data_IF_833786395664
#
_entry.id   IF_833786395664
#
_cell.length_a   1.000
_cell.length_b   1.000
_cell.length_c   1.000
_cell.angle_alpha   90.00
_cell.angle_beta   90.00
_cell.angle_gamma   90.00
#
_symmetry.space_group_name_H-M   'P 1'
#
loop_
_entity.id
_entity.type
_entity.pdbx_description
1 polymer ?
#
# COMPACT_ATOMS: atom_id res chain seq x y z
N UNK A 1 1.93 6.27 22.03
CA UNK A 1 0.89 5.23 22.07
C UNK A 1 1.68 3.45 22.32
N UNK A 2 1.02 2.77 22.51
CA UNK A 2 1.90 1.44 23.14
C UNK A 2 2.69 1.41 21.76
N UNK A 3 3.51 0.61 21.78
CA UNK A 3 4.93 0.19 21.00
C UNK A 3 4.19 -1.10 20.58
N UNK A 4 4.83 -0.94 18.94
CA UNK A 4 3.95 -1.61 17.84
C UNK A 4 5.20 -2.75 18.00
N UNK A 5 4.73 -3.94 18.06
CA UNK A 5 5.82 -4.84 18.41
C UNK A 5 5.63 -6.55 17.48
N UNK A 6 4.19 -6.79 17.40
CA UNK A 6 3.77 -7.92 16.38
C UNK A 6 3.28 -7.28 15.04
N UNK A 7 2.93 -8.55 14.28
CA UNK A 7 2.21 -8.13 12.79
C UNK A 7 0.94 -8.13 13.49
N UNK A 8 -0.03 -8.29 14.37
CA UNK A 8 -1.00 -8.16 15.08
C UNK A 8 -0.94 -6.73 15.23
N UNK A 9 -0.34 -6.20 16.27
CA UNK A 9 -0.56 -4.41 16.72
C UNK A 9 -0.39 -4.28 15.27
N UNK A 10 0.72 -4.15 14.51
CA UNK A 10 0.54 -3.53 13.27
C UNK A 10 -0.61 -3.62 12.59
N UNK A 11 -1.14 -4.52 12.08
CA UNK A 11 -2.30 -4.89 11.36
C UNK A 11 -3.30 -4.27 12.20
N UNK A 12 -3.46 -4.13 13.49
CA UNK A 12 -4.55 -3.58 14.05
C UNK A 12 -4.35 -2.00 14.24
N UNK A 13 -3.24 -1.58 14.04
CA UNK A 13 -2.83 0.40 14.51
C UNK A 13 -2.92 0.86 12.50
N UNK A 14 -2.71 0.10 11.44
CA UNK A 14 -2.81 -0.34 10.59
C UNK A 14 -4.33 0.40 9.90
N UNK A 15 -4.62 -0.49 10.59
CA UNK A 15 -5.99 -1.13 9.93
C UNK A 15 -7.51 0.31 10.40
N UNK A 16 -6.96 1.08 11.79
CA UNK A 16 -7.89 1.87 12.60
C UNK A 16 -7.26 3.04 12.10
N UNK A 17 -5.95 3.48 11.74
CA UNK A 17 -5.51 4.51 10.66
C UNK A 17 -6.48 4.51 9.63
N UNK A 18 -6.37 3.96 8.57
CA UNK A 18 -6.99 4.02 7.20
C UNK A 18 -8.82 3.70 7.57
N UNK A 19 -9.26 3.27 8.43
CA UNK A 19 -10.62 3.66 9.06
C UNK A 19 -11.29 4.69 9.05
N UNK A 20 -9.56 5.88 9.67
CA UNK A 20 -10.25 6.80 10.09
C UNK A 20 -10.27 8.13 8.98
N UNK A 21 -9.54 7.90 7.69
CA UNK A 21 -9.97 8.78 6.57
C UNK A 21 -10.83 8.82 5.71
N UNK A 22 -11.31 9.55 4.57
CA UNK A 22 -11.94 9.26 3.98
C UNK A 22 -11.25 9.79 2.85
N UNK A 23 -9.98 9.82 2.79
CA UNK A 23 -9.10 10.53 1.44
C UNK A 23 -9.15 9.14 0.49
N UNK A 24 -9.30 9.54 -0.76
CA UNK A 24 -9.31 9.08 -2.12
C UNK A 24 -7.72 8.51 -1.69
N UNK A 25 -7.70 6.63 -2.45
CA UNK A 25 -6.79 6.19 -2.20
C UNK A 25 -5.44 6.67 -3.23
N UNK A 26 -6.23 7.43 -4.08
CA UNK A 26 -4.85 7.89 -5.26
C UNK A 26 -4.16 9.23 -4.70
N UNK A 27 -4.82 9.79 -3.84
CA UNK A 27 -4.66 11.20 -3.22
C UNK A 27 -3.65 10.91 -1.85
N UNK A 28 -3.98 9.76 -1.17
CA UNK A 28 -3.19 9.11 -0.37
C UNK A 28 -1.72 8.83 -0.83
N UNK A 29 -1.66 8.38 -2.09
CA UNK A 29 -0.76 7.35 -2.67
C UNK A 29 0.29 8.74 -2.72
N UNK A 30 -0.06 9.76 -3.66
CA UNK A 30 0.74 10.68 -4.06
C UNK A 30 1.64 11.34 -3.27
N UNK A 31 0.80 11.71 -1.80
CA UNK A 31 1.12 12.15 -0.32
C UNK A 31 2.44 11.32 0.48
N UNK A 32 1.87 10.40 0.24
CA UNK A 32 2.91 8.98 0.83
C UNK A 32 4.02 9.09 -0.09
N UNK A 33 3.76 9.36 -1.22
CA UNK A 33 5.27 9.08 -2.14
C UNK A 33 6.42 10.73 -1.86
N UNK A 34 5.46 11.83 -1.81
CA UNK A 34 6.16 12.80 -1.67
C UNK A 34 6.63 13.10 -0.38
N UNK A 35 6.46 12.76 0.96
CA UNK A 35 6.79 12.28 2.11
C UNK A 35 8.32 11.53 2.01
N UNK A 36 8.38 10.58 1.21
CA UNK A 36 8.95 9.53 1.49
C UNK A 36 10.50 9.97 1.27
N UNK A 37 10.66 11.16 0.76
CA UNK A 37 11.81 11.80 0.00
C UNK A 37 12.72 12.29 1.53
N UNK A 38 11.78 12.73 2.41
CA UNK A 38 12.61 12.95 3.89
C UNK A 38 13.09 11.67 4.29
N UNK A 39 12.63 10.39 4.13
CA UNK A 39 13.47 9.27 4.44
C UNK A 39 14.42 8.07 3.51
N UNK A 40 14.69 9.11 2.31
CA UNK A 40 15.20 8.51 0.93
C UNK A 40 16.86 7.94 1.56
N UNK A 41 17.46 8.03 2.81
CA UNK A 41 18.40 8.04 3.10
C UNK A 41 18.39 6.81 4.06
N UNK A 42 17.53 6.60 4.61
CA UNK A 42 17.05 5.77 6.21
C UNK A 42 17.01 4.40 5.60
N UNK A 43 17.68 3.51 6.40
CA UNK A 43 18.37 1.94 5.96
C UNK A 43 16.76 1.26 6.11
N UNK A 44 16.52 1.36 7.55
CA UNK A 44 15.19 1.11 7.80
C UNK A 44 14.33 1.53 8.46
N UNK A 45 12.93 1.51 8.78
CA UNK A 45 12.27 2.03 9.86
C UNK A 45 11.54 1.55 11.38
N UNK A 46 11.55 1.73 12.57
CA UNK A 46 10.85 1.04 13.18
C UNK A 46 9.51 1.00 13.06
N UNK A 47 8.67 0.15 13.35
CA UNK A 47 7.23 -0.16 13.55
C UNK A 47 6.02 1.26 13.79
N UNK A 48 6.77 1.53 14.96
CA UNK A 48 6.10 3.04 15.08
C UNK A 48 6.50 4.21 14.18
N UNK A 49 7.49 4.36 13.73
CA UNK A 49 7.91 5.43 12.64
C UNK A 49 7.34 5.19 11.23
N UNK A 50 6.89 4.07 10.66
CA UNK A 50 6.66 3.65 9.52
C UNK A 50 4.83 4.08 10.09
N UNK A 51 4.27 3.80 10.92
CA UNK A 51 3.23 4.43 11.47
C UNK A 51 2.75 5.45 11.55
N UNK A 52 3.69 6.60 12.12
CA UNK A 52 4.03 7.91 12.42
C UNK A 52 3.76 8.63 10.46
N UNK A 53 4.47 7.82 9.73
CA UNK A 53 5.09 8.27 8.49
C UNK A 53 3.38 8.03 7.76
N UNK A 54 2.72 7.45 7.76
CA UNK A 54 1.33 6.92 7.11
C UNK A 54 0.63 7.72 7.71
N UNK A 55 0.44 7.94 9.15
CA UNK A 55 -0.44 9.25 9.46
C UNK A 55 0.03 10.75 8.83
N UNK A 56 1.14 10.83 8.80
CA UNK A 56 1.73 12.15 8.48
C UNK A 56 0.99 12.40 7.01
N UNK A 57 1.02 11.24 6.15
CA UNK A 57 1.26 11.08 4.70
C UNK A 57 -0.63 11.08 4.74
N UNK A 58 -1.17 10.89 5.56
CA UNK A 58 -2.66 10.88 5.27
C UNK A 58 -3.46 12.17 5.51
N UNK A 59 -2.66 13.02 5.91
CA UNK A 59 -2.47 14.85 6.40
C UNK A 59 -1.98 15.92 5.33
N UNK A 60 -0.79 14.90 4.91
CA UNK A 60 -0.48 16.29 4.10
C UNK A 60 -0.81 16.45 2.85
N UNK A 61 -0.60 17.52 1.79
CA UNK A 61 -1.01 18.20 0.83
C UNK A 61 -0.64 16.88 -0.18
N UNK A 62 -1.58 16.16 -1.33
CA UNK A 62 -0.85 15.63 -2.39
C UNK A 62 -0.36 16.11 -3.18
N UNK A 63 0.83 16.15 -3.43
CA UNK A 63 1.17 16.99 -4.85
C UNK A 63 0.35 16.99 -6.28
N UNK A 64 0.04 17.51 -7.12
CA UNK A 64 -0.32 17.43 -8.44
C UNK A 64 -0.40 16.03 -9.50
N UNK A 65 -0.78 15.32 -10.16
CA UNK A 65 -0.63 14.55 -10.67
C UNK A 65 0.34 14.63 -11.17
N UNK A 66 1.70 13.77 -11.76
CA UNK A 66 2.22 14.29 -12.96
C UNK A 66 2.24 13.23 -14.43
N UNK A 67 1.83 13.62 -15.27
CA UNK A 67 1.51 13.51 -16.20
C UNK A 67 1.84 12.38 -17.17
N UNK A 68 3.90 12.82 -16.90
CA UNK A 68 4.66 12.15 -17.74
C UNK A 68 4.93 10.37 -16.69
N UNK A 69 4.66 10.46 -15.55
CA UNK A 69 4.61 9.09 -14.78
C UNK A 69 3.92 8.15 -15.59
N UNK A 70 2.83 8.68 -16.16
CA UNK A 70 1.62 7.06 -17.17
C UNK A 70 2.60 7.07 -18.63
N UNK A 71 3.71 7.56 -18.80
CA UNK A 71 4.72 7.41 -20.11
C UNK A 71 5.64 6.45 -20.17
N UNK A 72 6.14 6.42 -18.59
CA UNK A 72 7.66 5.94 -17.73
C UNK A 72 7.96 4.48 -18.29
N UNK A 73 8.46 4.07 -18.49
CA UNK A 73 8.96 2.79 -17.94
C UNK A 73 9.09 2.52 -16.48
N UNK A 74 8.23 1.46 -16.20
CA UNK A 74 8.23 1.72 -14.77
C UNK A 74 8.93 0.49 -14.08
N UNK A 75 9.21 -1.14 -15.07
CA UNK A 75 10.10 -2.07 -14.54
C UNK A 75 11.13 -1.80 -13.35
N UNK A 76 10.87 -2.89 -12.44
CA UNK A 76 11.80 -3.16 -11.26
C UNK A 76 13.20 -3.58 -11.58
N UNK A 77 13.11 -3.94 -12.86
CA UNK A 77 14.67 -5.31 -13.33
C UNK A 77 15.91 -4.90 -12.90
N UNK A 78 15.79 -3.25 -12.80
CA UNK A 78 17.50 -2.43 -12.33
C UNK A 78 17.24 -1.73 -11.40
N UNK A 79 15.98 -1.28 -10.13
CA UNK A 79 15.98 -0.64 -9.10
C UNK A 79 16.15 -1.53 -7.53
N UNK A 80 16.43 -0.89 -6.64
CA UNK A 80 16.75 -1.41 -5.30
C UNK A 80 16.39 0.25 -4.35
N UNK A 81 16.54 -0.43 -3.15
CA UNK A 81 15.83 0.74 -2.08
C UNK A 81 14.52 1.74 -2.41
N UNK A 82 14.31 3.13 -2.03
CA UNK A 82 13.68 4.20 -2.16
C UNK A 82 13.09 4.17 -3.64
N UNK A 83 14.00 3.69 -4.46
CA UNK A 83 13.65 3.96 -5.91
C UNK A 83 12.65 2.82 -6.23
N UNK A 84 12.80 1.65 -5.76
CA UNK A 84 12.12 0.45 -6.13
C UNK A 84 10.67 0.85 -5.37
N UNK A 85 10.63 1.32 -4.16
CA UNK A 85 9.04 1.38 -3.76
C UNK A 85 8.59 2.63 -4.49
N UNK A 86 9.34 3.72 -5.01
CA UNK A 86 9.22 5.10 -5.19
C UNK A 86 8.62 4.61 -6.87
N UNK A 87 8.76 3.81 -7.45
CA UNK A 87 8.77 3.55 -8.87
C UNK A 87 7.15 2.48 -8.53
N UNK A 88 7.20 1.71 -8.13
CA UNK A 88 5.50 1.15 -7.58
C UNK A 88 4.43 2.57 -7.24
N UNK A 89 4.79 3.52 -6.17
CA UNK A 89 3.78 3.89 -6.05
C UNK A 89 3.34 4.61 -7.11
N UNK A 90 4.53 5.12 -7.37
CA UNK A 90 3.95 5.77 -9.04
C UNK A 90 3.04 5.25 -10.39
N UNK A 91 3.65 4.04 -10.48
CA UNK A 91 2.63 2.47 -10.85
C UNK A 91 1.38 2.91 -10.34
N UNK A 92 1.42 2.37 -9.84
CA UNK A 92 -0.28 2.48 -8.67
C UNK A 92 -1.13 3.99 -8.84
N UNK A 93 -0.24 5.26 -8.58
CA UNK A 93 -1.56 6.30 -8.61
C UNK A 93 -1.06 6.64 -10.19
N UNK A 94 -0.50 6.20 -11.33
CA UNK A 94 -1.10 6.06 -13.00
C UNK A 94 -2.06 5.03 -13.22
N UNK A 95 -2.24 3.66 -12.29
CA UNK A 95 -3.49 3.28 -12.84
C UNK A 95 -4.92 3.53 -11.63
N UNK A 96 -5.17 4.08 -10.84
CA UNK A 96 -5.98 4.61 -10.07
C UNK A 96 -6.53 5.65 -10.84
N UNK A 97 -5.60 6.71 -11.63
CA UNK A 97 -6.20 7.80 -12.41
C UNK A 97 -6.75 7.06 -14.29
N UNK A 98 -5.80 6.40 -14.22
CA UNK A 98 -6.24 6.02 -15.55
C UNK A 98 -7.94 5.07 -15.51
N UNK A 99 -8.33 4.16 -14.56
CA UNK A 99 -9.35 3.89 -14.09
C UNK A 99 -10.52 4.45 -13.92
N UNK A 100 -10.03 5.84 -13.24
CA UNK A 100 -11.19 6.68 -12.62
C UNK A 100 -11.62 7.73 -13.81
N UNK A 101 -10.60 8.01 -14.81
CA UNK A 101 -10.50 8.51 -16.32
C UNK A 101 -11.74 7.93 -17.12
N UNK A 102 -11.57 6.25 -17.03
CA UNK A 102 -12.30 5.64 -17.99
C UNK A 102 -13.82 5.36 -17.35
N UNK A 103 -13.79 5.60 -15.61
CA UNK A 103 -15.09 5.30 -15.02
C UNK A 103 -14.95 3.60 -14.27
N UNK A 104 -14.22 3.25 -14.20
CA UNK A 104 -13.70 1.83 -14.06
C UNK A 104 -14.20 1.95 -12.54
N UNK A 105 -13.53 2.76 -11.53
CA UNK A 105 -13.89 2.91 -10.40
C UNK A 105 -14.79 2.84 -9.48
N UNK A 106 -16.18 3.19 -10.63
CA UNK A 106 -17.64 3.25 -10.26
C UNK A 106 -18.13 2.00 -10.50
N UNK A 107 -17.63 0.52 -10.72
CA UNK A 107 -18.58 -0.35 -11.24
C UNK A 107 -18.64 -1.23 -10.09
N UNK A 108 -19.47 -2.12 -9.32
CA UNK A 108 -20.12 -2.79 -8.52
C UNK A 108 -19.39 -4.04 -8.42
N UNK A 109 -18.02 -4.24 -9.18
CA UNK A 109 -17.68 -5.75 -9.11
C UNK A 109 -16.26 -5.28 -9.09
N UNK A 110 -15.68 -4.65 -7.56
CA UNK A 110 -14.46 -4.09 -7.18
C UNK A 110 -14.15 -5.72 -6.65
N UNK A 111 -15.29 -6.62 -5.89
CA UNK A 111 -14.61 -8.00 -5.21
C UNK A 111 -13.89 -8.94 -5.92
N UNK A 112 -14.18 -8.56 -7.51
CA UNK A 112 -13.82 -9.63 -8.60
C UNK A 112 -12.69 -9.02 -8.89
N UNK A 113 -11.79 -8.34 -8.40
CA UNK A 113 -11.17 -7.33 -9.12
C UNK A 113 -11.04 -6.61 -10.39
N UNK A 114 -10.15 -5.38 -9.78
CA UNK A 114 -10.47 -4.15 -11.55
C UNK A 114 -9.33 -4.31 -12.05
N UNK A 115 -9.65 -4.94 -13.30
CA UNK A 115 -8.35 -4.44 -14.34
C UNK A 115 -7.93 -2.93 -14.45
N UNK A 116 -6.76 -2.69 -13.62
CA UNK A 116 -6.14 -1.50 -14.54
C UNK A 116 -5.80 -1.33 -15.71
N UNK A 117 -6.68 -0.49 -16.84
CA UNK A 117 -6.14 -0.54 -18.42
C UNK A 117 -4.63 -0.19 -18.39
N UNK A 118 -4.00 -0.07 -19.49
CA UNK A 118 -2.85 0.68 -19.80
C UNK A 118 -3.24 1.26 -21.47
N UNK A 119 -2.72 2.01 -21.97
CA UNK A 119 -2.75 2.74 -23.45
C UNK A 119 -2.11 1.99 -24.00
N UNK A 120 -1.99 1.35 -24.99
CA UNK A 120 -0.93 1.04 -25.71
C UNK A 120 0.23 1.93 -26.17
N UNK A 121 1.78 1.28 -26.23
CA UNK A 121 2.94 1.83 -26.53
C UNK A 121 3.23 2.44 -24.67
N UNK A 122 2.80 2.23 -23.58
CA UNK A 122 3.46 2.20 -22.11
C UNK A 122 4.10 1.14 -22.10
N UNK A 123 5.07 1.70 -21.18
CA UNK A 123 6.58 1.02 -20.52
C UNK A 123 5.62 -0.88 -19.64
N UNK A 124 6.54 -1.34 -19.26
CA UNK A 124 6.45 -2.57 -17.97
C UNK A 124 6.03 -1.87 -17.09
N UNK A 125 4.95 -2.61 -16.00
CA UNK A 125 4.56 -2.36 -14.84
C UNK A 125 5.35 -3.09 -13.86
N UNK A 126 5.53 -2.50 -12.75
CA UNK A 126 6.02 -3.47 -11.66
C UNK A 126 4.82 -4.31 -10.60
N UNK A 127 3.38 -3.81 -11.09
CA UNK A 127 2.62 -3.89 -10.30
C UNK A 127 1.60 -4.68 -11.29
N UNK A 128 1.13 -5.57 -10.56
CA UNK A 128 -0.04 -6.93 -11.32
C UNK A 128 -1.10 -5.51 -11.96
N UNK A 129 -1.80 -6.31 -12.99
CA UNK A 129 -2.84 -5.51 -13.75
C UNK A 129 -4.24 -5.46 -12.78
N UNK A 130 -4.24 -6.07 -11.69
CA UNK A 130 -5.50 -6.31 -10.99
C UNK A 130 -5.70 -5.69 -9.95
N UNK A 131 -6.73 -4.75 -9.09
CA UNK A 131 -6.41 -4.33 -8.46
C UNK A 131 -8.19 -4.90 -7.39
N UNK A 132 -7.58 -5.02 -6.36
CA UNK A 132 -8.88 -5.71 -5.16
C UNK A 132 -9.52 -4.50 -4.03
N UNK A 133 -7.64 -3.41 -3.65
CA UNK A 133 -8.37 -2.59 -2.61
C UNK A 133 -8.06 -1.20 -3.56
N UNK A 134 -9.51 -0.53 -3.57
CA UNK A 134 -9.64 0.85 -3.49
C UNK A 134 -9.54 2.08 -2.53
N UNK A 135 -9.89 1.74 -1.58
CA UNK A 135 -9.63 2.84 -0.41
C UNK A 135 -8.64 2.21 0.76
N UNK A 136 -8.32 3.39 1.53
CA UNK A 136 -6.90 3.20 1.95
C UNK A 136 -6.94 2.36 3.43
N UNK A 137 -8.20 2.15 3.38
CA UNK A 137 -8.31 1.07 4.96
C UNK A 137 -7.68 -0.54 4.36
N UNK A 138 -8.39 -1.14 3.11
CA UNK A 138 -8.73 -2.03 2.86
C UNK A 138 -6.89 -1.95 1.68
N UNK A 139 -6.30 -1.12 1.47
CA UNK A 139 -5.09 -0.91 1.01
C UNK A 139 -3.76 -1.45 2.48
N UNK A 140 -4.07 -0.54 3.16
CA UNK A 140 -2.89 -0.65 4.21
C UNK A 140 -2.82 -1.84 5.18
N UNK A 141 -4.25 -2.83 5.22
CA UNK A 141 -4.39 -3.95 5.78
C UNK A 141 -3.95 -4.90 4.88
N UNK A 142 -4.27 -5.08 3.40
CA UNK A 142 -3.19 -5.76 2.53
C UNK A 142 -1.94 -5.58 2.55
N UNK A 143 -1.56 -4.29 2.62
CA UNK A 143 0.01 -4.47 2.58
C UNK A 143 0.55 -4.63 4.01
N UNK A 144 0.07 -4.75 4.77
CA UNK A 144 0.79 -5.50 6.15
C UNK A 144 1.01 -7.13 6.42
N UNK A 145 -0.89 -7.37 5.88
CA UNK A 145 -0.75 -8.93 5.95
C UNK A 145 0.36 -9.43 4.92
N UNK A 146 0.20 -9.06 2.84
CA UNK A 146 1.73 -9.55 2.60
C UNK A 146 3.17 -8.97 2.86
N UNK A 147 3.51 -8.25 3.60
CA UNK A 147 4.79 -7.98 4.37
C UNK A 147 5.26 -9.09 5.61
N UNK A 148 4.15 -9.07 6.51
CA UNK A 148 4.45 -9.68 8.28
C UNK A 148 3.18 -10.67 8.18
N UNK A 149 2.76 -11.09 7.48
CA UNK A 149 1.53 -12.24 7.74
C UNK A 149 0.24 -11.13 8.56
N UNK A 150 -1.08 -11.30 8.04
CA UNK A 150 -1.78 -10.74 8.86
C UNK A 150 -2.38 -11.46 10.10
N UNK A 151 -2.55 -11.11 11.27
CA UNK A 151 -3.16 -11.58 12.27
C UNK A 151 -4.45 -11.28 11.83
N UNK A 152 -5.76 -11.71 12.28
CA UNK A 152 -6.99 -11.12 12.01
C UNK A 152 -7.54 -11.45 13.22
N UNK A 153 -7.93 -10.49 13.95
CA UNK A 153 -8.78 -10.05 15.11
C UNK A 153 -10.41 -10.79 15.48
N UNK A 154 -10.61 -11.11 14.16
CA UNK A 154 -11.91 -11.47 14.37
C UNK A 154 -11.79 -12.95 14.44
N UNK A 155 -10.18 -13.81 14.40
CA UNK A 155 -10.24 -15.05 15.21
C UNK A 155 -10.23 -14.82 16.77
N UNK A 156 -9.98 -13.95 17.53
CA UNK A 156 -9.91 -14.12 18.89
C UNK A 156 -10.98 -14.49 19.49
N UNK A 157 -12.16 -14.49 19.34
CA UNK A 157 -13.56 -15.08 19.32
C UNK A 157 -14.03 -16.25 19.09
N UNK A 158 -13.35 -16.45 17.91
CA UNK A 158 -14.26 -17.57 16.75
C UNK A 158 -13.94 -19.00 17.07
N UNK A 159 -15.08 -19.49 16.92
CA UNK A 159 -14.90 -20.99 16.80
C UNK A 159 -14.43 -21.64 15.46
N UNK A 160 -13.22 -21.53 15.61
CA UNK A 160 -12.59 -22.24 14.51
C UNK A 160 -11.71 -23.32 14.62
N UNK A 161 -12.07 -24.32 13.50
CA UNK A 161 -11.71 -25.79 12.95
C UNK A 161 -10.09 -25.84 14.38
N UNK A 162 -9.19 -24.76 13.37
CA UNK A 162 -7.92 -24.79 13.84
C UNK A 162 -7.58 -23.13 14.53
N UNK A 163 -6.71 -23.23 15.32
CA UNK A 163 -6.21 -22.71 16.13
C UNK A 163 -5.61 -20.88 15.30
N UNK A 164 -5.79 -19.94 15.51
CA UNK A 164 -5.21 -18.89 15.28
C UNK A 164 -3.63 -18.83 15.48
N UNK A 165 -2.99 -19.21 14.13
CA UNK A 165 -1.31 -18.49 14.58
C UNK A 165 -1.03 -16.98 15.67
N UNK A 166 -0.17 -17.30 16.43
CA UNK A 166 0.05 -16.42 17.82
C UNK A 166 -0.04 -15.75 17.31
N UNK A 167 0.50 -14.08 17.37
CA UNK A 167 1.03 -13.26 17.18
C UNK A 167 2.58 -13.06 16.84
N UNK A 168 3.22 -13.00 15.75
CA UNK A 168 4.64 -12.87 15.53
C UNK A 168 5.22 -11.20 16.05
N UNK A 169 6.79 -11.19 16.23
CA UNK A 169 7.49 -10.36 16.53
C UNK A 169 7.99 -9.91 15.13
N UNK A 170 8.07 -8.57 15.08
CA UNK A 170 8.20 -7.69 13.91
C UNK A 170 9.36 -6.92 14.23
N UNK A 171 9.95 -6.85 13.34
CA UNK A 171 11.15 -6.02 13.03
C UNK A 171 11.45 -4.57 12.66
N UNK A 172 12.28 -3.70 12.27
CA UNK A 172 12.41 -2.74 11.30
C UNK A 172 11.82 -2.97 10.09
N UNK A 173 11.57 -2.07 9.18
CA UNK A 173 10.83 -2.47 7.28
C UNK A 173 12.10 -1.91 6.63
N UNK A 174 12.64 -2.21 6.16
CA UNK A 174 13.67 -1.81 5.04
C UNK A 174 13.13 -1.41 3.83
N UNK A 175 13.49 -1.08 2.69
CA UNK A 175 12.92 -0.45 1.35
C UNK A 175 12.09 -1.79 0.48
N UNK A 176 12.76 -2.89 1.25
CA UNK A 176 12.47 -4.54 0.48
C UNK A 176 11.47 -4.50 0.89
N UNK A 177 11.14 -4.64 1.79
CA UNK A 177 9.91 -4.75 2.94
C UNK A 177 9.14 -3.58 2.22
N UNK A 178 8.80 -2.59 2.12
CA UNK A 178 8.57 -1.35 2.15
C UNK A 178 7.51 -1.50 0.61
N UNK A 179 8.53 -1.95 -0.33
CA UNK A 179 8.29 -1.93 -1.70
C UNK A 179 7.13 -3.36 -2.09
N UNK A 180 7.01 -4.54 -1.10
CA UNK A 180 6.69 -5.56 -0.99
C UNK A 180 5.36 -5.22 -0.32
N UNK A 181 5.21 -4.36 0.63
CA UNK A 181 3.81 -3.93 1.20
C UNK A 181 3.03 -3.17 0.08
N UNK A 182 3.73 -2.37 -0.42
CA UNK A 182 3.23 -1.55 -1.49
C UNK A 182 2.81 -2.25 -2.93
N UNK A 183 2.86 -3.19 -3.07
CA UNK A 183 2.99 -4.58 -3.87
C UNK A 183 1.80 -5.02 -3.43
N UNK A 184 1.77 -5.57 -1.94
CA UNK A 184 0.32 -6.47 -1.74
C UNK A 184 -0.87 -5.93 -1.43
N UNK A 185 -0.39 -4.38 -1.06
CA UNK A 185 -1.45 -3.56 -0.36
C UNK A 185 -2.62 -3.31 -2.05
N UNK A 186 -1.58 -3.45 -2.98
CA UNK A 186 -2.92 -3.78 -4.02
C UNK A 186 -3.72 -4.89 -4.09
N UNK A 187 -3.46 -6.04 -3.80
CA UNK A 187 -4.11 -7.09 -4.29
C UNK A 187 -4.57 -8.05 -3.09
N UNK A 188 -3.86 -8.13 -2.63
CA UNK A 188 -4.23 -9.08 -0.85
C UNK A 188 -5.65 -8.80 -0.51
N UNK A 189 -6.58 -9.96 -0.24
CA UNK A 189 -8.15 -10.04 -0.03
C UNK A 189 -7.63 -11.19 1.06
#
# INVERSE_FOLDING_TARGET
>A
MPSVRTNSDLYLAMSRLGSSTRRPLEEFLRSWWSTGYDLSDSKALEPDELLSWISDALTAPAPPFEKYWAREDLDLSELDGFSGWSRVIRAQVCDLTEMASLGVLRSQASYLGLSAPRPPGTGRRPTPPVWFNLDVASYLESGVIATVGGWRPEFEDALVDEEPPEPLPIGSFDWEDLTRFALGAQTHQ
#
